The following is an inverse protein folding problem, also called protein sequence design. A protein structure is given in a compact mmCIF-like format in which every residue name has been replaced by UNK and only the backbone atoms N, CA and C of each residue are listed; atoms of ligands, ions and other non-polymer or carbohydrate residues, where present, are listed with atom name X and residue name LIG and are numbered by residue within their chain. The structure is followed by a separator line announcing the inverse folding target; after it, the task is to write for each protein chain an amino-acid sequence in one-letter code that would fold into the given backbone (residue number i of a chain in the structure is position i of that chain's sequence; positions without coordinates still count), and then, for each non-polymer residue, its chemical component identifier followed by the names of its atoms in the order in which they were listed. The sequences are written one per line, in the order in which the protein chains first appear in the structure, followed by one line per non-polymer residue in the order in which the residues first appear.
data_IF_585226042405
#
_entry.id   IF_585226042405
#
_cell.length_a   1.000
_cell.length_b   1.000
_cell.length_c   1.000
_cell.angle_alpha   90.00
_cell.angle_beta   90.00
_cell.angle_gamma   90.00
#
_symmetry.space_group_name_H-M   'P 1'
#
loop_
_entity.id
_entity.type
_entity.pdbx_description
1 polymer ?
#
# COMPACT_ATOMS: atom_id res chain seq x y z
N UNK A 1 -7.13 6.75 -24.08
CA UNK A 1 -6.71 8.02 -23.57
C UNK A 1 -5.37 8.11 -22.75
N UNK A 2 -4.28 8.91 -22.69
CA UNK A 2 -3.35 8.31 -21.95
C UNK A 2 -3.02 10.04 -21.64
N UNK A 3 -4.18 10.85 -21.69
CA UNK A 3 -3.87 12.17 -21.37
C UNK A 3 -3.27 13.02 -20.44
N UNK A 4 -3.93 12.01 -18.89
CA UNK A 4 -3.70 12.79 -17.66
C UNK A 4 -1.85 12.23 -17.06
N UNK A 5 -1.96 10.76 -17.47
CA UNK A 5 -0.60 10.36 -16.89
C UNK A 5 0.54 11.08 -17.74
N UNK A 6 0.73 11.53 -19.41
CA UNK A 6 1.10 11.79 -19.79
C UNK A 6 1.47 13.62 -19.36
N UNK A 7 0.36 14.14 -19.25
CA UNK A 7 0.36 15.59 -18.39
C UNK A 7 1.34 15.82 -17.47
N UNK A 8 1.08 14.58 -16.58
CA UNK A 8 1.88 14.55 -14.89
C UNK A 8 3.32 14.19 -15.48
N UNK A 9 3.65 13.28 -16.51
CA UNK A 9 5.24 13.49 -16.68
C UNK A 9 5.69 14.71 -17.11
N UNK A 10 5.33 15.19 -18.21
CA UNK A 10 5.68 16.95 -18.62
C UNK A 10 5.52 17.39 -17.30
N UNK A 11 4.23 17.50 -16.37
CA UNK A 11 4.21 19.06 -15.55
C UNK A 11 5.65 18.67 -14.56
N UNK A 12 6.07 17.70 -14.16
CA UNK A 12 6.79 16.96 -12.59
C UNK A 12 8.60 16.75 -13.53
N UNK A 13 8.52 16.65 -14.38
CA UNK A 13 9.88 16.37 -15.35
C UNK A 13 9.89 15.03 -14.81
N UNK A 14 9.32 14.20 -14.71
CA UNK A 14 9.21 12.71 -14.43
C UNK A 14 10.18 11.97 -15.21
N UNK A 15 11.62 11.14 -14.51
CA UNK A 15 12.46 10.56 -14.78
C UNK A 15 11.89 8.75 -15.01
N UNK A 16 11.22 8.42 -14.28
CA UNK A 16 11.09 7.18 -14.32
C UNK A 16 9.28 6.84 -13.81
N UNK A 17 8.74 6.16 -14.77
CA UNK A 17 7.09 5.38 -14.59
C UNK A 17 7.65 4.01 -13.85
N UNK A 18 6.61 3.78 -12.93
CA UNK A 18 6.65 2.86 -11.66
C UNK A 18 5.27 2.24 -11.96
N UNK A 19 5.68 0.71 -12.96
CA UNK A 19 4.61 0.42 -13.55
C UNK A 19 4.02 -0.70 -11.63
N UNK A 20 2.78 -0.27 -11.18
CA UNK A 20 2.06 -1.70 -10.68
C UNK A 20 0.94 -2.04 -10.56
N UNK A 21 1.17 -3.44 -10.19
CA UNK A 21 -0.02 -4.58 -9.98
C UNK A 21 0.12 -5.10 -8.78
N UNK A 22 -1.14 -5.68 -8.29
CA UNK A 22 -1.17 -6.47 -7.05
C UNK A 22 -1.14 -8.29 -7.21
N UNK A 23 -0.67 -9.11 -6.19
CA UNK A 23 -0.77 -10.10 -6.89
C UNK A 23 -1.66 -10.80 -5.77
N UNK A 24 -1.98 -12.21 -6.18
CA UNK A 24 -3.01 -12.67 -5.72
C UNK A 24 -2.92 -13.04 -4.16
N UNK A 25 -1.64 -12.38 -3.45
CA UNK A 25 -1.54 -12.82 -2.12
C UNK A 25 -2.36 -11.07 -1.47
N UNK A 26 -2.56 -10.66 -2.20
CA UNK A 26 -2.48 -8.81 -1.96
C UNK A 26 -1.34 -7.97 -1.93
N UNK A 27 -0.02 -8.54 -2.60
CA UNK A 27 0.98 -7.71 -2.24
C UNK A 27 1.15 -7.02 -3.81
N UNK A 28 1.35 -5.75 -3.58
CA UNK A 28 1.54 -5.27 -4.55
C UNK A 28 3.46 -5.48 -4.99
N UNK A 29 3.25 -5.95 -6.36
CA UNK A 29 4.59 -5.81 -7.49
C UNK A 29 4.81 -4.52 -7.94
N UNK A 30 5.91 -4.38 -8.41
CA UNK A 30 5.75 -3.22 -9.66
C UNK A 30 7.34 -3.71 -10.61
N UNK A 31 7.78 -2.57 -11.75
CA UNK A 31 8.40 -2.61 -12.65
C UNK A 31 8.99 -1.49 -12.70
N UNK A 32 9.88 -1.31 -12.99
CA UNK A 32 10.27 0.55 -13.67
C UNK A 32 10.67 0.48 -14.57
N UNK A 33 10.14 1.50 -15.61
CA UNK A 33 10.60 1.70 -17.06
C UNK A 33 11.26 3.48 -17.22
N UNK A 34 11.91 3.94 -17.83
CA UNK A 34 12.49 5.14 -18.37
C UNK A 34 11.07 5.90 -18.92
N UNK A 35 10.93 7.14 -18.28
CA UNK A 35 9.22 7.50 -18.34
C UNK A 35 9.16 8.55 -20.09
N UNK A 36 10.60 8.35 -20.87
CA UNK A 36 10.83 8.73 -22.30
C UNK A 36 10.27 7.49 -23.36
N UNK A 37 10.14 6.53 -22.54
CA UNK A 37 9.60 5.01 -23.09
C UNK A 37 7.56 4.64 -23.22
N UNK A 38 7.28 6.11 -22.39
CA UNK A 38 5.72 5.91 -21.87
C UNK A 38 5.18 7.03 -22.66
N UNK A 39 4.26 6.73 -23.82
CA UNK A 39 3.78 7.40 -24.67
C UNK A 39 1.96 7.03 -25.06
N UNK A 40 1.94 7.30 -25.91
CA UNK A 40 0.10 6.63 -26.32
C UNK A 40 0.54 5.18 -26.65
N UNK A 41 0.93 4.57 -27.23
CA UNK A 41 1.52 3.55 -27.86
C UNK A 41 1.48 2.61 -26.75
N UNK A 42 2.19 2.92 -25.73
CA UNK A 42 3.03 2.07 -24.69
C UNK A 42 1.42 2.01 -23.50
N UNK A 43 0.30 2.99 -24.20
CA UNK A 43 -0.95 2.36 -23.12
C UNK A 43 -1.92 1.83 -24.05
N UNK A 44 -1.71 1.50 -24.84
CA UNK A 44 -2.48 0.27 -25.62
C UNK A 44 -1.41 -1.23 -25.91
N UNK A 45 -0.46 -0.79 -25.89
CA UNK A 45 0.61 -2.12 -26.10
C UNK A 45 0.76 -2.82 -24.63
N UNK A 46 1.08 -1.81 -23.38
CA UNK A 46 1.58 -2.40 -22.55
C UNK A 46 3.21 -2.87 -22.67
N UNK A 47 3.15 -3.20 -21.00
CA UNK A 47 4.78 -3.83 -21.07
C UNK A 47 5.27 -5.29 -21.03
N UNK A 48 5.63 -5.99 -21.71
CA UNK A 48 5.62 -7.64 -21.43
C UNK A 48 6.23 -7.71 -19.69
N UNK A 49 6.16 -8.85 -19.26
CA UNK A 49 6.77 -9.09 -18.24
C UNK A 49 6.43 -10.72 -17.87
N UNK A 50 7.36 -11.25 -17.40
CA UNK A 50 7.38 -12.98 -16.48
C UNK A 50 6.40 -13.08 -15.31
N UNK A 51 5.17 -13.52 -15.93
CA UNK A 51 4.51 -13.92 -14.71
C UNK A 51 4.37 -15.40 -14.26
N UNK A 52 5.71 -16.35 -14.44
CA UNK A 52 5.84 -17.35 -13.63
C UNK A 52 7.18 -17.52 -12.51
N UNK A 53 6.95 -15.87 -12.04
CA UNK A 53 7.72 -15.17 -10.59
C UNK A 53 6.78 -15.33 -10.13
N UNK A 54 5.44 -14.89 -10.22
CA UNK A 54 4.51 -14.41 -9.29
C UNK A 54 3.34 -15.82 -9.07
N UNK A 55 3.61 -16.30 -7.86
CA UNK A 55 3.08 -17.41 -7.44
C UNK A 55 1.38 -17.42 -7.41
N UNK A 56 1.30 -18.78 -7.88
CA UNK A 56 -0.39 -18.95 -8.18
C UNK A 56 -1.03 -18.90 -9.28
N UNK A 57 0.18 -18.02 -10.42
CA UNK A 57 -0.21 -17.22 -11.50
C UNK A 57 0.41 -18.52 -12.59
N UNK A 58 1.19 -18.35 -13.94
CA UNK A 58 1.48 -18.60 -15.09
C UNK A 58 2.64 -20.09 -14.69
N UNK A 59 2.87 -20.84 -15.74
CA UNK A 59 3.88 -21.79 -15.58
C UNK A 59 4.79 -21.16 -16.57
N UNK A 60 6.33 -21.78 -16.01
CA UNK A 60 7.37 -21.42 -16.99
C UNK A 60 7.09 -21.61 -18.49
N UNK A 61 6.53 -22.31 -18.95
CA UNK A 61 6.02 -22.81 -20.30
C UNK A 61 5.01 -21.83 -21.46
N UNK A 62 4.09 -20.86 -20.29
CA UNK A 62 3.23 -19.62 -20.59
C UNK A 62 3.30 -18.56 -19.99
N UNK A 63 4.64 -18.19 -19.86
CA UNK A 63 4.96 -17.24 -18.80
C UNK A 63 4.59 -15.70 -18.82
N UNK A 64 4.99 -15.45 -20.34
CA UNK A 64 4.19 -13.78 -20.88
C UNK A 64 3.25 -13.40 -20.76
N UNK A 65 3.41 -11.88 -20.08
CA UNK A 65 2.02 -11.45 -19.43
C UNK A 65 1.87 -9.95 -19.98
N UNK A 66 0.69 -9.28 -20.01
CA UNK A 66 1.09 -7.78 -20.51
C UNK A 66 0.45 -7.24 -19.25
N UNK A 67 1.37 -5.68 -18.65
CA UNK A 67 0.94 -4.75 -17.71
C UNK A 67 0.46 -4.09 -18.70
N UNK A 68 -0.39 -3.68 -18.57
CA UNK A 68 -1.52 -2.39 -19.31
C UNK A 68 -1.97 -1.27 -18.01
N UNK A 69 -1.00 -0.13 -18.33
CA UNK A 69 -1.02 1.07 -17.46
C UNK A 69 -2.80 1.30 -17.21
N UNK A 70 -3.45 2.26 -16.82
CA UNK A 70 -4.52 2.64 -16.65
C UNK A 70 -4.01 4.09 -16.74
N UNK A 71 -4.58 4.94 -17.33
CA UNK A 71 -4.67 6.52 -17.02
C UNK A 71 -5.71 7.09 -15.99
N UNK A 72 -4.91 8.25 -15.57
CA UNK A 72 -5.34 8.85 -14.25
C UNK A 72 -5.25 8.01 -12.71
N UNK A 73 -4.57 7.09 -12.75
CA UNK A 73 -4.25 6.39 -11.66
C UNK A 73 -2.68 6.72 -11.05
N UNK A 74 -2.31 7.75 -11.99
CA UNK A 74 -0.57 7.77 -11.69
C UNK A 74 -0.98 8.82 -10.59
N UNK A 75 0.36 8.54 -9.66
CA UNK A 75 0.71 9.46 -8.82
C UNK A 75 2.40 9.69 -8.51
N UNK A 76 2.45 11.01 -7.95
CA UNK A 76 4.16 10.75 -7.68
C UNK A 76 4.69 10.19 -6.32
N UNK A 77 5.56 9.17 -6.54
CA UNK A 77 6.29 8.43 -6.00
C UNK A 77 6.95 9.38 -4.50
N UNK A 78 6.21 9.98 -3.26
CA UNK A 78 6.91 11.04 -2.17
C UNK A 78 8.16 10.64 -2.05
N UNK A 79 8.57 9.06 -1.90
CA UNK A 79 9.90 8.49 -1.35
C UNK A 79 10.81 8.26 -2.03
N UNK A 80 11.07 8.33 -3.69
CA UNK A 80 12.02 8.54 -4.31
C UNK A 80 12.79 9.67 -4.47
N UNK A 81 14.09 9.62 -4.87
CA UNK A 81 14.80 10.66 -4.78
C UNK A 81 14.73 11.27 -6.49
N UNK A 82 14.95 10.73 -7.39
CA UNK A 82 14.38 10.72 -8.99
C UNK A 82 12.73 11.13 -8.77
N UNK A 83 12.56 12.12 -9.48
CA UNK A 83 11.21 12.42 -9.93
C UNK A 83 10.67 10.52 -10.60
N UNK A 84 9.53 10.18 -9.78
CA UNK A 84 9.37 8.78 -10.23
C UNK A 84 7.64 9.05 -10.39
N UNK A 85 7.00 8.64 -11.22
CA UNK A 85 5.32 8.67 -11.11
C UNK A 85 4.97 7.17 -11.17
N UNK A 86 4.41 6.56 -10.26
CA UNK A 86 3.47 5.51 -9.47
C UNK A 86 2.52 5.00 -10.67
N UNK A 87 2.57 4.03 -11.37
CA UNK A 87 1.05 4.05 -12.24
C UNK A 87 0.54 2.36 -12.38
N UNK A 88 -0.74 2.55 -11.99
CA UNK A 88 -1.63 0.69 -11.85
C UNK A 88 -1.79 0.44 -13.21
N UNK A 89 -1.50 -0.71 -13.18
CA UNK A 89 -1.54 -1.59 -14.26
C UNK A 89 -2.71 -2.38 -13.91
N UNK A 90 -3.50 -3.10 -14.90
CA UNK A 90 -4.50 -4.31 -15.21
C UNK A 90 -3.60 -5.72 -15.97
N UNK A 91 -3.85 -6.70 -15.44
CA UNK A 91 -2.87 -7.95 -15.87
C UNK A 91 -3.89 -8.32 -17.13
N UNK A 92 -3.37 -8.29 -18.79
CA UNK A 92 -3.54 -8.99 -19.58
C UNK A 92 -3.18 -10.21 -20.23
N UNK A 93 -4.06 -11.08 -20.57
CA UNK A 93 -3.32 -12.42 -21.40
C UNK A 93 -3.14 -12.05 -22.62
N UNK A 94 -1.81 -12.13 -23.28
CA UNK A 94 -1.52 -12.00 -24.43
C UNK A 94 -2.12 -12.30 -26.02
N UNK A 95 -2.84 -14.03 -25.14
CA UNK A 95 -3.00 -14.42 -26.47
C UNK A 95 -4.74 -14.30 -26.60
N UNK A 96 -5.62 -13.75 -25.50
CA UNK A 96 -6.89 -13.58 -25.84
C UNK A 96 -6.56 -11.78 -25.80
N UNK A 97 -6.01 -10.71 -25.29
CA UNK A 97 -6.02 -9.37 -25.13
C UNK A 97 -7.04 -9.38 -23.49
N UNK A 98 -7.68 -10.01 -22.85
CA UNK A 98 -8.56 -9.74 -21.94
C UNK A 98 -8.03 -9.78 -20.42
N UNK A 99 -8.26 -9.31 -19.41
CA UNK A 99 -8.27 -9.43 -18.46
C UNK A 99 -7.86 -10.05 -17.89
N UNK A 100 -6.92 -10.56 -16.97
CA UNK A 100 -6.51 -12.12 -16.38
C UNK A 100 -7.16 -12.59 -15.14
N UNK A 101 -7.35 -13.63 -15.16
CA UNK A 101 -8.80 -14.03 -14.22
C UNK A 101 -8.17 -14.11 -13.07
N UNK A 102 -7.06 -14.22 -12.96
CA UNK A 102 -6.05 -13.92 -11.36
C UNK A 102 -5.75 -13.00 -11.15
N UNK A 103 -5.80 -11.86 -11.68
CA UNK A 103 -5.52 -10.54 -11.89
C UNK A 103 -6.61 -9.87 -10.64
N UNK A 104 -6.08 -9.61 -9.37
CA UNK A 104 -7.16 -9.08 -7.84
C UNK A 104 -7.54 -8.24 -8.62
N UNK A 105 -6.89 -6.76 -9.41
CA UNK A 105 -8.03 -5.89 -9.85
C UNK A 105 -8.96 -5.75 -11.14
N UNK A 106 -8.59 -6.57 -12.26
CA UNK A 106 -9.36 -7.29 -13.28
C UNK A 106 -10.70 -7.91 -12.39
N UNK A 107 -10.63 -8.76 -11.63
CA UNK A 107 -12.28 -8.97 -10.82
C UNK A 107 -12.28 -8.59 -10.04
N UNK A 108 -12.55 -7.01 -9.63
CA UNK A 108 -12.85 -6.12 -9.23
C UNK A 108 -13.74 -5.21 -9.68
N UNK A 109 -12.87 -5.09 -11.27
CA UNK A 109 -13.81 -4.28 -12.35
C UNK A 109 -14.60 -5.36 -12.87
N UNK A 110 -14.64 -6.15 -12.98
CA UNK A 110 -15.65 -7.32 -13.24
C UNK A 110 -17.31 -7.01 -12.43
N UNK A 111 -16.62 -7.19 -10.78
CA UNK A 111 -17.96 -7.43 -9.87
C UNK A 111 -18.33 -5.92 -10.06
N UNK A 112 -17.49 -4.56 -10.35
CA UNK A 112 -18.55 -3.54 -10.30
C UNK A 112 -19.08 -3.47 -11.93
N UNK A 113 -19.49 -4.10 -12.81
CA UNK A 113 -19.70 -4.51 -14.54
C UNK A 113 -20.64 -5.59 -13.64
N UNK A 114 -20.47 -6.27 -13.07
CA UNK A 114 -21.74 -7.78 -12.76
C UNK A 114 -22.68 -6.84 -11.64
N UNK A 115 -22.46 -5.75 -10.97
CA UNK A 115 -23.31 -4.93 -10.35
C UNK A 115 -24.30 -4.48 -11.24
N UNK A 116 -23.53 -3.54 -11.85
CA UNK A 116 -24.30 -2.72 -13.21
C UNK A 116 -25.57 -3.24 -14.19
N UNK A 117 -24.84 -4.94 -14.24
CA UNK A 117 -25.49 -5.57 -15.23
C UNK A 117 -26.80 -6.19 -14.75
N UNK A 118 -26.73 -6.57 -13.30
CA UNK A 118 -28.00 -7.09 -12.50
C UNK A 118 -28.98 -5.77 -12.33
N UNK A 119 -28.78 -4.64 -12.74
CA UNK A 119 -29.59 -3.49 -12.20
C UNK A 119 -30.32 -3.43 -10.85
N UNK A 120 -29.42 -3.84 -10.14
CA UNK A 120 -29.61 -3.67 -8.56
C UNK A 120 -29.03 -2.44 -8.04
N UNK A 121 -28.23 -1.96 -8.78
CA UNK A 121 -27.50 -1.07 -8.15
C UNK A 121 -26.52 -0.41 -9.45
N UNK A 122 -26.19 0.58 -9.38
CA UNK A 122 -24.77 1.23 -10.19
C UNK A 122 -23.47 1.59 -9.75
N UNK A 123 -23.60 1.40 -8.43
CA UNK A 123 -22.42 1.95 -7.48
C UNK A 123 -22.32 1.14 -6.37
N UNK A 124 -21.29 0.67 -6.19
CA UNK A 124 -20.87 0.34 -4.55
C UNK A 124 -19.31 0.82 -4.09
N UNK A 125 -20.03 1.60 -3.15
CA UNK A 125 -18.68 2.27 -2.18
C UNK A 125 -18.24 1.90 -1.08
N UNK A 126 -16.92 1.72 -1.06
CA UNK A 126 -16.39 0.72 -0.07
C UNK A 126 -15.51 1.86 0.84
N UNK A 127 -15.37 1.78 2.59
CA UNK A 127 -14.25 2.28 2.82
C UNK A 127 -14.09 1.19 4.25
N UNK A 128 -13.14 0.79 4.01
CA UNK A 128 -12.54 -0.18 4.66
C UNK A 128 -11.52 0.87 5.87
N UNK A 129 -10.97 0.15 7.02
CA UNK A 129 -10.21 1.32 8.26
C UNK A 129 -9.30 0.12 8.62
N UNK A 130 -8.07 -0.33 7.62
CA UNK A 130 -7.33 -0.88 8.02
C UNK A 130 -6.35 -0.64 9.37
N UNK A 131 -6.43 -1.12 10.47
CA UNK A 131 -5.54 -1.01 11.67
C UNK A 131 -4.24 -1.50 11.28
N UNK A 132 -3.32 -0.87 12.27
CA UNK A 132 -2.08 -1.19 11.93
C UNK A 132 -1.31 -1.14 12.83
N UNK A 133 0.11 -1.86 12.94
CA UNK A 133 1.29 -1.76 14.21
C UNK A 133 2.49 -0.46 13.76
N UNK A 134 2.81 0.40 14.48
CA UNK A 134 4.35 0.42 14.09
C UNK A 134 5.09 0.06 15.66
N UNK A 135 6.28 -1.00 15.22
CA UNK A 135 6.76 -1.43 16.33
C UNK A 135 8.07 -1.18 15.87
N UNK A 136 9.34 -0.86 16.45
CA UNK A 136 10.43 -0.37 16.98
C UNK A 136 11.62 -1.87 16.57
N UNK A 137 11.43 -2.77 16.98
CA UNK A 137 11.88 -4.03 16.02
C UNK A 137 11.21 -5.21 15.94
N UNK A 138 11.45 -6.04 14.54
CA UNK A 138 10.66 -7.22 14.73
C UNK A 138 12.08 -8.39 14.53
N UNK A 139 12.12 -9.58 15.24
CA UNK A 139 13.36 -10.70 15.05
C UNK A 139 12.34 -11.82 15.02
N UNK A 140 13.23 -12.78 14.08
CA UNK A 140 12.01 -13.64 13.83
C UNK A 140 13.08 -15.19 13.46
N UNK A 141 12.75 -16.47 13.51
CA UNK A 141 13.47 -17.42 13.27
C UNK A 141 12.83 -18.62 12.97
N UNK A 142 12.96 -19.49 12.19
CA UNK A 142 12.49 -20.81 11.94
C UNK A 142 13.00 -21.55 10.82
N UNK A 143 13.71 -22.54 11.68
CA UNK A 143 15.05 -23.42 11.31
C UNK A 143 14.47 -24.89 12.59
N UNK A 144 15.68 -25.84 11.47
CA UNK A 144 15.41 -27.19 12.36
C UNK A 144 15.79 -26.93 13.72
N UNK A 145 16.65 -26.10 13.99
CA UNK A 145 17.43 -26.28 15.50
C UNK A 145 15.72 -25.10 16.51
N UNK A 146 14.98 -24.65 15.63
CA UNK A 146 13.36 -23.83 16.52
C UNK A 146 13.18 -22.97 15.58
N UNK A 147 11.87 -22.86 16.40
CA UNK A 147 11.03 -21.28 16.00
C UNK A 147 11.07 -20.23 17.12
N UNK A 148 10.81 -19.00 16.51
CA UNK A 148 10.72 -17.46 17.86
C UNK A 148 10.37 -17.07 16.75
N UNK A 149 9.70 -15.36 17.42
CA UNK A 149 9.68 -14.51 16.86
C UNK A 149 9.23 -13.40 18.66
N UNK A 150 9.94 -12.44 18.21
CA UNK A 150 9.97 -11.26 19.51
C UNK A 150 9.82 -9.80 18.74
N UNK A 151 9.05 -8.87 19.10
CA UNK A 151 8.08 -7.87 18.77
C UNK A 151 9.28 -6.80 19.85
N UNK A 152 9.54 -5.85 19.73
CA UNK A 152 9.90 -4.73 20.54
C UNK A 152 9.08 -3.54 20.28
N UNK A 153 8.71 -2.69 21.49
CA UNK A 153 8.15 -1.64 21.02
C UNK A 153 8.07 -0.74 22.60
N UNK A 154 8.52 0.49 22.20
CA UNK A 154 8.62 1.44 23.50
C UNK A 154 7.45 1.87 24.39
N UNK A 155 6.41 1.43 23.52
CA UNK A 155 4.96 1.95 23.79
C UNK A 155 4.67 0.16 24.93
N UNK A 156 5.55 -0.94 24.88
CA UNK A 156 5.28 -1.99 25.08
C UNK A 156 5.09 -1.99 26.26
N UNK A 157 3.72 -2.70 26.99
CA UNK A 157 3.65 -2.90 28.49
C UNK A 157 4.65 -3.50 29.36
N UNK A 158 4.74 -4.64 28.51
CA UNK A 158 6.55 -5.26 28.99
C UNK A 158 7.72 -4.64 28.79
N UNK A 159 7.59 -2.97 28.54
CA UNK A 159 9.07 -2.33 28.42
C UNK A 159 8.96 -1.28 29.45
N UNK A 160 8.60 -1.85 30.12
CA UNK A 160 8.44 -0.77 31.80
C UNK A 160 9.69 -0.45 32.95
N UNK A 161 10.09 -2.10 32.84
CA UNK A 161 11.20 -2.19 32.89
C UNK A 161 12.79 -2.21 32.32
N UNK A 162 12.92 -1.48 30.53
CA UNK A 162 13.99 -1.17 29.87
C UNK A 162 14.84 -0.26 30.54
N UNK A 163 16.28 -0.57 30.14
CA UNK A 163 17.20 0.48 30.76
C UNK A 163 17.15 1.02 28.65
N UNK A 164 16.83 2.27 28.75
CA UNK A 164 17.04 2.80 27.87
C UNK A 164 18.38 3.90 28.01
N UNK A 165 18.99 4.05 27.06
CA UNK A 165 19.92 5.41 26.85
C UNK A 165 19.36 6.64 27.12
N UNK A 166 19.91 7.62 28.46
CA UNK A 166 19.03 8.71 28.45
C UNK A 166 17.49 8.85 29.75
N UNK A 167 17.91 7.27 29.80
CA UNK A 167 16.56 6.65 31.17
C UNK A 167 15.02 6.42 30.63
N UNK A 168 14.44 5.50 31.52
CA UNK A 168 12.98 5.06 31.66
C UNK A 168 11.93 6.16 31.41
N UNK A 169 11.05 7.25 30.57
CA UNK A 169 10.20 7.82 31.01
C UNK A 169 9.02 7.61 31.57
N UNK A 170 8.49 6.46 31.11
CA UNK A 170 7.36 5.62 31.72
C UNK A 170 6.10 6.41 30.63
N UNK A 171 5.22 6.50 31.20
CA UNK A 171 4.14 6.88 30.06
C UNK A 171 3.79 6.18 28.73
N UNK A 172 3.39 4.96 29.34
CA UNK A 172 3.22 3.59 28.34
C UNK A 172 1.45 3.55 28.27
N UNK A 173 0.78 3.18 27.21
CA UNK A 173 -0.67 2.77 27.35
C UNK A 173 -0.46 1.32 28.28
N UNK A 174 -1.06 1.25 29.10
CA UNK A 174 -1.57 -0.20 29.80
C UNK A 174 -2.02 -1.23 28.41
N UNK A 175 -1.92 -2.55 28.56
CA UNK A 175 -2.70 -3.36 27.54
C UNK A 175 -4.12 -3.22 27.52
N UNK A 176 -4.43 -3.05 26.47
CA UNK A 176 -6.37 -2.65 25.87
C UNK A 176 -6.47 -0.87 26.58
N UNK A 177 -5.30 -0.07 26.54
CA UNK A 177 -5.34 1.00 27.10
C UNK A 177 -4.72 2.22 25.83
N UNK A 178 -4.41 1.85 25.12
CA UNK A 178 -4.14 2.97 23.90
C UNK A 178 -5.22 3.59 23.05
N UNK A 179 -6.59 3.32 23.40
CA UNK A 179 -7.45 4.42 22.82
C UNK A 179 -7.84 5.19 24.18
N UNK A 180 -7.63 6.38 24.19
CA UNK A 180 -6.81 7.45 23.34
C UNK A 180 -6.01 8.27 23.54
N UNK A 181 -5.31 8.20 24.55
CA UNK A 181 -4.44 9.39 25.57
C UNK A 181 -3.61 10.22 25.22
N UNK A 182 -3.77 11.40 25.29
CA UNK A 182 -2.88 12.29 24.69
C UNK A 182 -0.96 12.11 24.95
N UNK A 183 -0.72 12.11 24.19
CA UNK A 183 1.08 12.99 24.38
C UNK A 183 1.44 13.25 25.90
N UNK A 184 2.50 12.53 26.81
CA UNK A 184 3.30 11.79 26.02
C UNK A 184 3.68 10.10 26.03
N UNK A 185 1.96 10.13 26.46
CA UNK A 185 1.44 8.26 26.44
C UNK A 185 1.27 8.30 24.83
N UNK A 186 1.15 8.75 23.90
CA UNK A 186 0.93 8.40 22.63
C UNK A 186 2.23 9.00 22.15
N UNK A 187 3.26 7.98 21.87
CA UNK A 187 4.28 8.32 21.12
C UNK A 187 4.67 8.18 19.45
N UNK A 188 3.17 8.08 18.94
CA UNK A 188 2.93 8.08 17.50
C UNK A 188 2.06 9.07 17.03
N UNK A 189 1.70 9.88 17.70
CA UNK A 189 0.99 11.21 17.65
C UNK A 189 1.65 11.89 15.97
N UNK A 190 3.21 12.19 16.19
CA UNK A 190 3.74 12.96 14.97
C UNK A 190 4.06 12.04 13.52
N UNK A 191 4.10 10.63 14.03
CA UNK A 191 4.27 9.35 12.73
C UNK A 191 3.16 9.19 12.13
N UNK A 192 1.60 9.49 12.80
CA UNK A 192 0.66 9.08 11.83
C UNK A 192 0.36 10.59 11.47
N UNK A 193 0.24 12.08 11.91
CA UNK A 193 0.63 13.40 11.19
C UNK A 193 1.22 13.19 9.91
N UNK A 194 2.79 12.63 10.25
CA UNK A 194 3.66 12.50 8.90
C UNK A 194 2.79 11.79 7.71
N UNK A 195 2.11 10.02 8.48
CA UNK A 195 1.71 9.23 7.23
C UNK A 195 0.37 10.36 6.14
N UNK A 196 -0.47 11.30 7.61
CA UNK A 196 -1.88 11.86 6.83
C UNK A 196 -1.05 12.94 6.05
N UNK A 197 -0.47 13.53 6.12
CA UNK A 197 0.34 14.20 5.05
C UNK A 197 0.57 14.11 3.87
N UNK A 198 1.68 12.64 3.67
CA UNK A 198 2.09 11.97 2.48
C UNK A 198 0.72 11.34 1.69
N UNK A 199 -0.32 10.57 2.47
CA UNK A 199 -1.84 10.69 2.15
C UNK A 199 -2.11 11.43 0.87
N UNK A 200 -2.59 12.62 1.90
CA UNK A 200 -3.40 13.92 1.28
C UNK A 200 -2.71 14.17 0.37
N UNK A 201 -1.00 14.29 0.03
CA UNK A 201 -0.22 14.75 -0.86
C UNK A 201 -0.44 13.89 -1.82
N UNK A 202 -0.69 12.30 -1.78
CA UNK A 202 -1.04 11.73 -3.12
C UNK A 202 -1.99 11.69 -3.44
N UNK A 203 -3.12 12.40 -3.08
CA UNK A 203 -4.85 12.82 -3.04
C UNK A 203 -5.72 11.86 -2.45
N UNK A 204 -5.55 11.13 -1.62
CA UNK A 204 -6.44 10.88 -0.97
C UNK A 204 -6.93 11.38 0.81
N UNK A 205 -8.06 11.72 1.08
CA UNK A 205 -8.76 12.20 1.63
C UNK A 205 -9.12 11.69 3.15
N UNK A 206 -7.91 12.48 3.85
CA UNK A 206 -8.08 11.62 5.32
C UNK A 206 -9.08 12.53 6.06
N UNK A 207 -9.90 11.72 7.39
CA UNK A 207 -10.73 11.96 7.86
C UNK A 207 -10.26 12.29 9.46
N UNK A 208 -9.72 11.20 9.65
CA UNK A 208 -9.46 11.11 11.09
C UNK A 208 -8.04 10.52 11.10
N UNK A 209 -7.10 10.31 12.04
CA UNK A 209 -6.07 9.64 12.98
C UNK A 209 -6.21 9.69 14.25
N UNK A 210 -5.81 8.19 15.16
CA UNK A 210 -5.80 8.05 16.50
C UNK A 210 -4.81 7.00 16.66
N UNK A 211 -4.41 6.66 17.93
CA UNK A 211 -4.07 5.11 18.18
C UNK A 211 -5.24 4.49 18.50
N UNK A 212 -4.97 3.73 18.83
CA UNK A 212 -6.00 2.27 18.71
C UNK A 212 -5.69 1.55 20.28
N UNK A 213 -7.00 0.82 20.17
CA UNK A 213 -7.09 0.17 21.56
C UNK A 213 -6.12 -0.70 22.13
N UNK A 214 -4.77 -1.63 21.55
CA UNK A 214 -4.15 -2.49 21.75
C UNK A 214 -2.61 -1.56 22.56
N UNK A 215 -2.20 -2.41 23.24
CA UNK A 215 -0.58 -1.72 23.80
C UNK A 215 0.18 -1.99 22.51
N UNK A 216 1.52 -1.39 22.24
CA UNK A 216 2.56 -1.10 21.83
C UNK A 216 2.57 -0.89 20.33
N UNK A 217 1.45 0.43 20.17
CA UNK A 217 1.17 1.02 18.81
C UNK A 217 0.21 0.82 17.82
N UNK A 218 -0.89 0.21 18.62
CA UNK A 218 -1.66 0.16 17.48
C UNK A 218 -2.24 1.38 16.65
N UNK A 219 -2.67 1.91 15.88
CA UNK A 219 -2.92 2.69 15.11
C UNK A 219 -3.87 2.68 13.68
N UNK A 220 -4.88 3.56 13.76
CA UNK A 220 -5.50 3.61 12.40
C UNK A 220 -5.72 5.38 12.08
N UNK A 221 -6.22 5.40 10.65
CA UNK A 221 -6.00 6.15 9.74
C UNK A 221 -7.61 6.06 9.25
N UNK A 222 -8.12 6.94 8.88
CA UNK A 222 -9.84 6.85 8.54
C UNK A 222 -9.67 7.97 7.11
N UNK A 223 -9.78 7.24 6.10
CA UNK A 223 -9.93 8.19 4.66
C UNK A 223 -11.41 7.69 4.00
N UNK A 224 -11.82 8.82 3.10
CA UNK A 224 -13.17 8.86 2.71
C UNK A 224 -13.25 7.62 2.06
N UNK A 225 -14.47 7.03 2.04
CA UNK A 225 -15.07 6.16 0.95
C UNK A 225 -14.74 6.12 -0.37
N UNK A 226 -14.81 5.46 -1.59
CA UNK A 226 -14.71 5.36 -2.46
C UNK A 226 -15.22 4.10 -3.33
N UNK A 227 -15.04 3.87 -4.62
CA UNK A 227 -15.68 2.96 -5.20
C UNK A 227 -14.86 1.87 -5.60
N UNK A 228 -15.10 0.37 -5.41
CA UNK A 228 -15.06 -0.70 -5.79
C UNK A 228 -12.83 -1.06 -5.93
N UNK A 229 -12.98 -0.24 -7.28
CA UNK A 229 -11.48 -0.54 -7.95
C UNK A 229 -10.85 0.46 -7.11
N UNK A 230 -11.14 2.12 -7.29
CA UNK A 230 -10.41 2.90 -6.43
C UNK A 230 -10.16 2.77 -5.20
N UNK A 231 -11.44 2.34 -4.36
CA UNK A 231 -10.71 2.09 -3.19
C UNK A 231 -9.64 0.72 -2.42
N UNK A 232 -9.88 -0.13 -3.41
CA UNK A 232 -8.80 -1.15 -3.42
C UNK A 232 -7.46 -0.75 -3.73
N UNK A 233 -6.91 0.13 -4.94
CA UNK A 233 -6.03 0.74 -5.31
C UNK A 233 -5.50 1.79 -3.93
N UNK A 234 -6.27 2.74 -3.79
CA UNK A 234 -6.31 3.49 -2.34
C UNK A 234 -5.94 2.97 -1.18
N UNK A 235 -6.24 1.58 -1.02
CA UNK A 235 -5.75 0.58 -0.11
C UNK A 235 -4.46 0.43 -0.19
N UNK A 236 -3.69 -0.19 -1.65
CA UNK A 236 -2.53 -0.44 -1.77
C UNK A 236 -1.14 0.60 -1.52
N UNK A 237 -1.81 1.76 -1.55
CA UNK A 237 -1.26 3.08 -1.57
C UNK A 237 -1.39 3.41 -0.39
N UNK A 238 -2.13 3.41 0.72
CA UNK A 238 -2.38 3.84 1.67
C UNK A 238 -1.18 2.65 2.67
N UNK A 239 -1.54 1.34 2.51
CA UNK A 239 -0.15 0.35 3.10
C UNK A 239 1.16 0.88 2.31
N UNK A 240 1.48 1.22 1.40
CA UNK A 240 2.52 1.92 0.65
C UNK A 240 3.25 2.92 1.69
N UNK A 241 2.38 4.21 2.00
CA UNK A 241 2.46 5.36 2.73
C UNK A 241 3.24 4.81 4.20
N UNK A 242 1.98 3.45 4.62
CA UNK A 242 2.25 3.79 6.34
C UNK A 242 3.61 2.75 6.44
N UNK A 243 4.33 1.91 5.63
CA UNK A 243 5.31 1.21 5.65
C UNK A 243 6.30 2.17 5.28
N UNK A 244 6.49 2.99 4.23
CA UNK A 244 7.66 3.91 3.96
C UNK A 244 7.98 4.94 4.96
N UNK A 245 6.59 5.46 5.49
CA UNK A 245 6.78 6.84 6.59
C UNK A 245 7.14 6.17 7.61
N UNK A 246 6.49 4.67 8.43
CA UNK A 246 7.25 3.93 9.35
C UNK A 246 8.72 3.93 9.29
N UNK A 247 9.49 2.87 8.06
CA UNK A 247 10.69 3.46 8.11
C UNK A 247 11.50 4.18 8.10
N UNK A 248 11.16 5.36 7.16
CA UNK A 248 11.71 6.59 7.35
C UNK A 248 11.88 7.51 8.87
N UNK A 249 11.09 6.70 9.52
CA UNK A 249 11.52 7.13 11.07
C UNK A 249 11.88 6.06 11.73
N UNK A 250 12.99 5.07 11.53
CA UNK A 250 13.25 4.16 11.97
C UNK A 250 12.51 3.01 12.12
N UNK A 251 11.41 3.01 12.24
CA UNK A 251 10.54 2.07 12.67
C UNK A 251 9.85 1.11 11.50
N UNK A 252 9.22 -0.31 12.08
CA UNK A 252 8.14 -1.06 10.96
C UNK A 252 7.05 -0.96 11.65
N UNK A 253 5.99 -0.55 10.34
CA UNK A 253 4.58 -1.03 10.55
C UNK A 253 3.97 -2.34 9.89
N UNK A 254 3.33 -2.93 10.48
CA UNK A 254 2.47 -4.22 10.07
C UNK A 254 0.87 -4.14 9.98
N UNK A 255 0.37 -4.44 9.45
CA UNK A 255 -1.23 -5.01 9.13
C UNK A 255 -1.74 -6.20 8.98
N UNK A 256 -0.60 -7.32 9.85
CA UNK A 256 -0.95 -8.47 10.18
C UNK A 256 -2.05 -8.44 10.80
N UNK A 257 -3.22 -9.43 11.20
CA UNK A 257 -4.12 -9.12 12.23
C UNK A 257 -3.43 -10.04 13.53
#
# INVERSE_FOLDING_TARGET
MSAKTLALIEEHDVKWVDLRFTDTRGKEQHVTVPARDVNEEFFENGQMFDGSSIEGWKGINESDMILRPEDGTGFLDPFTEDATLILRCDIIEPATMQGYDRDPRSIAKRAEAYLQSTGLGDTAFFGPEPEFFIFDEVHWKSDIQGSMYKITSDEGAWATDNKVEGGNLGHRPRVKGGYFPVPPVDSFHDIRGAMCNTLEAIGQTVEVHHHEVANAGQNEIGVKFNTLVKKADEVQEMKYVIHNVAHAYGKTATFMP
#
